data_IF_889965684262
#
_entry.id   IF_889965684262
#
_cell.length_a   1.000
_cell.length_b   1.000
_cell.length_c   1.000
_cell.angle_alpha   90.00
_cell.angle_beta   90.00
_cell.angle_gamma   90.00
#
_symmetry.space_group_name_H-M   'P 1'
#
loop_
_entity.id
_entity.type
_entity.pdbx_description
1 polymer ?
#
# COMPACT_ATOMS: atom_id res chain seq x y z
N UNK A 1 39.32 42.46 4.63
CA UNK A 1 38.39 41.99 5.61
C UNK A 1 36.93 43.16 5.28
N UNK A 2 35.96 42.87 4.51
CA UNK A 2 35.12 41.83 5.01
C UNK A 2 34.23 41.24 4.12
N UNK A 3 34.17 39.86 3.49
CA UNK A 3 33.43 39.25 2.97
C UNK A 3 32.35 38.66 3.85
N UNK A 4 30.91 39.34 3.68
CA UNK A 4 30.27 38.96 4.35
C UNK A 4 28.43 39.45 3.43
N UNK A 5 28.28 38.32 2.73
CA UNK A 5 26.77 38.37 3.02
C UNK A 5 26.74 36.54 2.52
N UNK A 6 27.02 35.63 3.41
CA UNK A 6 26.47 34.31 3.34
C UNK A 6 25.33 34.11 4.11
N UNK A 7 24.19 34.06 3.93
CA UNK A 7 23.44 33.50 4.58
C UNK A 7 21.99 34.15 3.81
N UNK A 8 20.95 32.53 3.94
CA UNK A 8 19.45 31.94 3.98
C UNK A 8 19.08 32.56 2.30
N UNK A 9 19.44 30.89 2.03
CA UNK A 9 18.52 30.00 1.36
C UNK A 9 18.34 28.76 1.96
N UNK A 10 17.56 28.66 3.17
CA UNK A 10 17.33 27.44 3.75
C UNK A 10 15.57 27.67 3.76
N UNK A 11 14.56 27.10 2.76
CA UNK A 11 13.38 26.98 3.54
C UNK A 11 12.83 26.46 2.48
N UNK A 12 12.70 25.46 1.97
CA UNK A 12 12.03 24.61 1.70
C UNK A 12 12.37 23.22 1.51
N UNK A 13 12.02 22.57 2.58
CA UNK A 13 12.30 20.73 2.52
C UNK A 13 10.69 20.53 3.60
N UNK A 14 9.69 21.00 3.31
CA UNK A 14 8.32 20.47 3.23
C UNK A 14 8.59 19.20 2.68
N UNK A 15 9.02 18.24 3.47
CA UNK A 15 9.63 16.47 2.91
C UNK A 15 8.04 16.33 2.54
N UNK A 16 8.07 15.62 1.10
CA UNK A 16 6.87 14.70 1.22
C UNK A 16 6.72 14.13 1.96
N UNK A 17 5.43 13.79 2.34
CA UNK A 17 4.40 13.80 3.66
C UNK A 17 3.91 12.42 2.72
N UNK A 18 4.15 11.16 2.89
CA UNK A 18 3.51 9.98 2.15
C UNK A 18 2.02 9.80 2.56
N UNK A 19 0.85 10.50 1.93
CA UNK A 19 -0.54 10.31 2.22
C UNK A 19 -1.03 8.92 3.24
N UNK A 20 -1.68 9.67 3.80
CA UNK A 20 -2.00 8.49 5.01
C UNK A 20 -2.38 7.17 4.24
N UNK A 21 -2.18 6.11 4.80
CA UNK A 21 -2.24 4.65 3.85
C UNK A 21 -3.89 4.53 3.85
N UNK A 22 -4.84 4.38 3.04
CA UNK A 22 -5.78 3.78 2.91
C UNK A 22 -6.11 2.52 3.85
N UNK A 23 -7.25 2.28 4.68
CA UNK A 23 -7.06 0.92 5.64
C UNK A 23 -8.72 0.27 4.60
N UNK A 24 -8.29 -0.73 4.38
CA UNK A 24 -9.45 -1.88 3.76
C UNK A 24 -9.09 -3.02 4.22
N UNK A 25 -10.71 -3.06 4.32
CA UNK A 25 -11.28 -4.50 5.32
C UNK A 25 -11.56 -5.57 4.46
N UNK A 26 -11.01 -7.10 4.21
CA UNK A 26 -11.65 -8.14 3.93
C UNK A 26 -12.96 -8.35 4.03
N UNK A 27 -14.31 -8.42 2.60
CA UNK A 27 -15.51 -9.12 3.12
C UNK A 27 -15.33 -10.27 3.37
N UNK A 28 -14.33 -10.98 2.52
CA UNK A 28 -14.52 -12.80 2.98
C UNK A 28 -12.79 -12.88 2.59
N UNK A 29 -12.59 -14.68 3.12
CA UNK A 29 -11.19 -15.02 2.79
C UNK A 29 -10.45 -14.60 1.03
N UNK A 30 -9.66 -13.90 1.28
CA UNK A 30 -8.82 -13.60 0.07
C UNK A 30 -7.08 -14.14 -0.08
N UNK A 31 -7.24 -14.36 -1.21
CA UNK A 31 -5.29 -15.13 -1.05
C UNK A 31 -4.81 -13.64 -2.07
N UNK A 32 -3.83 -14.02 -0.81
CA UNK A 32 -2.23 -12.90 -1.11
C UNK A 32 -1.11 -13.60 -1.70
N UNK A 33 -0.95 -13.31 -2.59
CA UNK A 33 0.45 -13.34 -3.87
C UNK A 33 1.71 -13.28 -3.50
N UNK A 34 2.68 -13.88 -3.25
CA UNK A 34 4.10 -13.14 -2.92
C UNK A 34 4.70 -12.05 -4.19
N UNK A 35 4.64 -12.22 -5.74
CA UNK A 35 4.70 -11.01 -6.70
C UNK A 35 3.26 -10.91 -7.34
N UNK A 36 3.62 -9.70 -8.11
CA UNK A 36 2.60 -9.84 -9.15
C UNK A 36 3.33 -10.96 -10.34
N UNK A 37 2.36 -11.61 -11.31
CA UNK A 37 2.11 -11.81 -11.87
C UNK A 37 2.62 -14.07 -11.94
N UNK A 38 2.60 -14.15 -10.25
CA UNK A 38 2.97 -15.02 -9.28
C UNK A 38 1.82 -16.84 -9.98
N UNK A 39 2.53 -17.66 -10.27
CA UNK A 39 1.59 -18.16 -10.74
C UNK A 39 0.24 -18.44 -10.06
N UNK A 40 -0.73 -18.12 -11.26
CA UNK A 40 -2.29 -18.64 -10.32
C UNK A 40 -2.07 -19.80 -9.74
N UNK A 41 -2.64 -19.63 -8.13
CA UNK A 41 -3.19 -21.27 -8.15
C UNK A 41 -2.29 -20.85 -6.64
N UNK A 42 -1.06 -20.45 -6.46
CA UNK A 42 0.24 -20.27 -5.01
C UNK A 42 -0.04 -19.13 -4.67
N UNK A 43 -1.37 -19.14 -3.67
CA UNK A 43 -1.27 -17.85 -2.18
C UNK A 43 -0.35 -18.18 -1.62
N UNK A 44 0.13 -16.90 -0.99
CA UNK A 44 1.58 -17.02 -0.47
C UNK A 44 0.97 -16.88 1.46
N UNK A 45 -0.57 -16.37 1.43
CA UNK A 45 -1.15 -16.65 2.66
C UNK A 45 -2.68 -16.21 2.03
N UNK A 46 -3.62 -16.35 2.99
CA UNK A 46 -4.87 -16.03 3.32
C UNK A 46 -5.32 -14.53 4.05
N UNK A 47 -5.63 -13.82 3.38
CA UNK A 47 -6.35 -12.06 4.15
C UNK A 47 -7.43 -12.88 5.10
N UNK A 48 -7.69 -12.94 5.92
CA UNK A 48 -9.28 -13.85 6.27
C UNK A 48 -10.43 -12.52 6.46
N UNK A 49 -11.52 -13.13 6.96
CA UNK A 49 -12.57 -11.92 6.52
C UNK A 49 -12.65 -10.83 8.02
N UNK A 50 -12.97 -10.10 7.43
CA UNK A 50 -12.91 -9.32 8.68
C UNK A 50 -11.76 -8.59 8.89
N UNK A 51 -10.18 -9.04 8.17
CA UNK A 51 -8.93 -8.52 8.82
C UNK A 51 -9.03 -6.56 7.78
N UNK A 52 -8.05 -6.17 8.57
CA UNK A 52 -8.42 -4.96 8.36
C UNK A 52 -6.34 -4.67 7.75
N UNK A 53 -6.27 -4.47 6.46
CA UNK A 53 -5.07 -3.98 5.75
C UNK A 53 -4.78 -2.62 6.02
N UNK A 54 -3.51 -2.65 5.66
CA UNK A 54 -2.98 -1.14 5.01
C UNK A 54 -2.98 -1.37 3.34
N UNK A 55 -3.83 -0.65 2.30
CA UNK A 55 -3.72 -0.26 0.99
C UNK A 55 -2.15 0.19 0.54
N UNK A 56 -1.19 -0.25 -0.37
CA UNK A 56 -0.32 0.35 -0.66
C UNK A 56 -0.44 0.20 -2.09
N UNK A 57 0.82 0.09 -2.46
CA UNK A 57 0.79 0.87 -4.77
C UNK A 57 -0.27 -0.36 -5.26
N UNK A 58 -0.75 0.26 -6.57
CA UNK A 58 -1.04 -1.06 -7.30
C UNK A 58 -0.56 -1.27 -8.47
N UNK A 59 -0.33 -2.51 -9.16
CA UNK A 59 0.98 -2.92 -10.39
C UNK A 59 -0.20 -3.31 -11.17
N UNK A 60 0.49 -3.41 -12.64
CA UNK A 60 -0.52 -4.33 -13.46
C UNK A 60 0.30 -5.45 -13.66
N UNK A 61 0.08 -6.45 -13.73
CA UNK A 61 0.53 -7.55 -14.01
C UNK A 61 0.45 -7.80 -15.43
N UNK A 62 1.00 -9.22 -15.90
CA UNK A 62 0.00 -9.07 -17.47
C UNK A 62 -0.72 -9.40 -18.09
N UNK A 63 -2.31 -9.43 -17.16
CA UNK A 63 -3.55 -9.85 -16.87
C UNK A 63 -4.35 -8.86 -16.23
N UNK A 64 -3.73 -8.83 -14.80
CA UNK A 64 -4.68 -8.24 -14.06
C UNK A 64 -4.28 -7.13 -13.44
N UNK A 65 -5.01 -6.20 -12.58
CA UNK A 65 -4.28 -5.44 -11.88
C UNK A 65 -4.27 -5.80 -10.19
N UNK A 66 -2.78 -5.59 -9.50
CA UNK A 66 -2.34 -6.29 -8.52
C UNK A 66 -2.92 -4.93 -7.47
N UNK A 67 -3.22 -4.99 -6.38
CA UNK A 67 -3.10 -4.12 -5.34
C UNK A 67 -2.41 -4.70 -4.04
N UNK A 68 -0.96 -4.01 -3.50
CA UNK A 68 0.00 -4.73 -2.18
C UNK A 68 -1.30 -4.07 -1.05
N UNK A 69 -1.16 -5.11 -0.29
CA UNK A 69 -2.03 -5.04 1.02
C UNK A 69 -0.65 -5.63 2.04
N UNK A 70 -1.08 -4.60 3.35
CA UNK A 70 -0.09 -4.75 4.40
C UNK A 70 -0.85 -5.20 5.41
N UNK A 71 -1.56 -6.66 6.01
CA UNK A 71 -2.42 -7.08 6.87
C UNK A 71 -1.21 -7.54 8.13
N UNK A 72 -2.20 -8.19 8.92
CA UNK A 72 -1.77 -9.01 10.49
C UNK A 72 -1.11 -10.17 9.97
N UNK A 73 -2.09 -11.08 8.64
CA UNK A 73 -1.66 -12.06 8.30
C UNK A 73 -0.24 -12.06 7.33
N UNK A 74 0.11 -10.95 6.97
CA UNK A 74 1.15 -10.47 6.39
C UNK A 74 1.08 -9.41 5.01
N UNK A 75 2.32 -9.26 4.30
CA UNK A 75 2.31 -8.55 3.18
C UNK A 75 2.20 -9.20 1.90
N UNK A 76 1.31 -8.69 0.94
CA UNK A 76 1.19 -9.24 -0.27
C UNK A 76 0.53 -8.52 -1.44
N UNK A 77 0.31 -9.25 -2.84
CA UNK A 77 -0.76 -8.82 -3.89
C UNK A 77 -2.20 -9.39 -3.71
N UNK A 78 -2.82 -9.15 -4.21
CA UNK A 78 -4.05 -9.20 -4.36
C UNK A 78 -5.05 -9.13 -5.74
N UNK A 79 -5.94 -9.47 -6.67
CA UNK A 79 -6.39 -9.48 -8.15
C UNK A 79 -7.98 -8.64 -7.34
N UNK A 80 -7.89 -9.00 -6.02
CA UNK A 80 -9.39 -9.05 -6.29
C UNK A 80 -9.66 -7.80 -4.93
N UNK A 81 -9.25 -6.73 -5.46
CA UNK A 81 -9.53 -5.61 -5.10
C UNK A 81 -11.36 -5.39 -4.61
N UNK A 82 -12.23 -5.77 -5.21
CA UNK A 82 -13.94 -5.61 -4.81
C UNK A 82 -14.03 -6.52 -3.60
N UNK A 83 -13.19 -7.46 -3.23
CA UNK A 83 -13.56 -7.84 -2.38
C UNK A 83 -13.26 -7.56 -0.75
N UNK A 84 -12.77 -6.30 -0.67
CA UNK A 84 -12.12 -5.14 0.21
C UNK A 84 -13.55 -4.21 0.23
N UNK A 85 -13.86 -3.19 1.44
CA UNK A 85 -14.42 -2.69 2.29
C UNK A 85 -13.18 -1.14 2.64
N UNK A 86 -13.36 -0.20 1.67
CA UNK A 86 -12.20 1.02 2.48
C UNK A 86 -12.82 1.84 3.45
N UNK A 87 -11.85 1.73 4.44
CA UNK A 87 -12.62 2.14 5.73
C UNK A 87 -12.10 3.52 5.48
N UNK A 88 -12.82 4.52 6.00
CA UNK A 88 -12.59 6.27 5.96
C UNK A 88 -11.13 6.20 7.11
N UNK A 89 -10.16 6.79 6.35
CA UNK A 89 -9.18 7.36 7.09
C UNK A 89 -9.28 8.26 7.94
N UNK A 90 -9.17 8.03 9.62
CA UNK A 90 -9.41 9.28 10.56
C UNK A 90 -8.15 10.41 10.68
N UNK A 91 -8.40 11.41 10.19
CA UNK A 91 -7.44 12.55 9.95
C UNK A 91 -7.10 13.20 11.24
#
# INVERSE_FOLDING_TARGET
MKTLILTSLCLVLFGCEKAPKEIWQANKNVSAYANVNAAQGKAAFTIKKGEKCEAGETAYGKVDAYTKLNCKSGSGWVTESEHFTRLPTSK
#
